data_IF_162750544721
#
_entry.id   IF_162750544721
#
_cell.length_a   1.000
_cell.length_b   1.000
_cell.length_c   1.000
_cell.angle_alpha   90.00
_cell.angle_beta   90.00
_cell.angle_gamma   90.00
#
_symmetry.space_group_name_H-M   'P 1'
#
loop_
_entity.id
_entity.type
_entity.pdbx_description
1 polymer ?
#
# COMPACT_ATOMS: atom_id res chain seq x y z
N UNK A 1 -5.51 10.09 16.89
CA UNK A 1 -6.60 9.52 15.83
C UNK A 1 -6.14 9.97 14.34
N UNK A 2 -7.05 11.60 14.32
CA UNK A 2 -6.34 12.08 13.36
C UNK A 2 -4.92 12.03 12.27
N UNK A 3 -4.05 12.28 13.06
CA UNK A 3 -2.60 11.85 12.83
C UNK A 3 -2.35 10.50 12.28
N UNK A 4 -2.71 9.38 13.21
CA UNK A 4 -2.58 7.86 12.58
C UNK A 4 -3.15 7.65 10.95
N UNK A 5 -4.39 8.11 11.21
CA UNK A 5 -5.36 8.24 9.95
C UNK A 5 -4.37 8.96 9.22
N UNK A 6 -3.93 10.34 9.03
CA UNK A 6 -2.73 10.61 7.92
C UNK A 6 -2.15 10.10 7.75
N UNK A 7 -1.06 9.37 8.71
CA UNK A 7 0.21 7.98 8.59
C UNK A 7 -0.23 6.81 7.52
N UNK A 8 -1.21 6.71 7.80
CA UNK A 8 -2.11 5.29 7.07
C UNK A 8 -2.25 5.57 5.79
N UNK A 9 -2.82 6.71 5.22
CA UNK A 9 -3.06 7.32 3.98
C UNK A 9 -1.89 7.75 3.48
N UNK A 10 -0.79 8.15 4.20
CA UNK A 10 0.33 8.97 3.72
C UNK A 10 1.16 8.05 3.11
N UNK A 11 1.18 6.45 4.00
CA UNK A 11 1.84 5.22 3.60
C UNK A 11 1.32 4.53 2.45
N UNK A 12 -0.16 4.73 2.33
CA UNK A 12 -0.82 3.79 0.94
C UNK A 12 -0.38 4.82 0.07
N UNK A 13 -0.49 5.97 0.05
CA UNK A 13 -0.04 7.28 -0.93
C UNK A 13 1.77 6.81 -2.19
N UNK A 14 2.94 6.39 -1.04
CA UNK A 14 3.75 6.23 -0.93
C UNK A 14 4.14 5.18 -0.94
N UNK A 15 2.88 3.93 -1.21
CA UNK A 15 3.31 2.74 -2.02
C UNK A 15 2.81 2.77 -3.22
N UNK A 16 1.68 3.64 -3.52
CA UNK A 16 1.70 3.76 -5.36
C UNK A 16 2.78 4.43 -5.80
N UNK A 17 3.01 5.39 -4.99
CA UNK A 17 4.61 6.52 -5.82
C UNK A 17 5.73 5.57 -6.11
N UNK A 18 5.95 4.65 -5.04
CA UNK A 18 6.95 3.81 -5.46
C UNK A 18 7.09 2.74 -6.86
N UNK A 19 5.69 2.18 -6.11
CA UNK A 19 5.42 1.71 -7.72
C UNK A 19 5.15 2.03 -9.09
N UNK A 20 5.24 3.41 -9.34
CA UNK A 20 5.72 4.11 -10.48
C UNK A 20 6.88 4.72 -10.64
N UNK A 21 7.94 4.16 -9.88
CA UNK A 21 9.00 4.35 -10.51
C UNK A 21 9.78 3.42 -12.10
N UNK A 22 10.00 4.02 -13.06
CA UNK A 22 9.89 3.26 -14.47
C UNK A 22 11.01 1.74 -14.35
N UNK A 23 10.61 0.91 -15.12
CA UNK A 23 11.21 -0.05 -14.93
C UNK A 23 12.70 -0.30 -15.53
N UNK A 24 13.41 1.23 -15.86
CA UNK A 24 14.76 1.13 -16.16
C UNK A 24 15.48 0.63 -14.58
N UNK A 25 14.60 1.63 -13.74
CA UNK A 25 15.54 1.82 -12.38
C UNK A 25 14.54 0.86 -11.23
N UNK A 26 13.94 0.00 -12.12
CA UNK A 26 13.37 -1.51 -11.35
C UNK A 26 14.29 -2.24 -10.88
N UNK A 27 15.26 -2.68 -11.73
CA UNK A 27 17.00 -3.25 -10.75
C UNK A 27 17.30 -2.31 -10.36
N UNK A 28 17.79 -2.25 -8.73
CA UNK A 28 18.26 -1.14 -8.02
C UNK A 28 16.82 -0.96 -7.32
N UNK A 29 15.60 -1.01 -7.44
CA UNK A 29 14.77 -0.49 -6.14
C UNK A 29 14.20 -1.88 -6.05
N UNK A 30 13.94 -2.85 -7.07
CA UNK A 30 13.04 -4.58 -6.61
C UNK A 30 13.93 -5.60 -7.30
N UNK A 31 15.26 -5.31 -7.73
CA UNK A 31 16.40 -6.34 -7.36
C UNK A 31 16.73 -6.00 -5.78
N UNK A 32 17.79 -7.00 -5.25
CA UNK A 32 18.30 -7.78 -3.93
C UNK A 32 19.16 -6.08 -3.66
N UNK A 33 18.35 -4.85 -3.21
CA UNK A 33 18.45 -3.27 -3.22
C UNK A 33 17.69 -3.33 -2.03
N UNK A 34 18.47 -2.15 -1.04
CA UNK A 34 17.93 -1.83 0.21
C UNK A 34 16.81 -1.27 0.19
N UNK A 35 16.51 -0.93 -0.87
CA UNK A 35 14.93 0.27 -0.97
C UNK A 35 13.86 -1.04 -1.28
N UNK A 36 13.63 -2.45 -1.70
CA UNK A 36 13.17 -3.01 -2.21
C UNK A 36 12.62 -4.02 -0.81
N UNK A 37 13.74 -4.16 -0.06
CA UNK A 37 13.50 -5.26 0.94
C UNK A 37 12.88 -4.21 1.93
N UNK A 38 13.46 -2.49 2.07
CA UNK A 38 12.69 -1.74 2.98
C UNK A 38 11.30 -2.16 2.70
N UNK A 39 10.84 -1.45 1.43
CA UNK A 39 9.73 -1.94 1.20
C UNK A 39 8.82 -3.09 0.78
N UNK A 40 9.11 -4.23 0.96
CA UNK A 40 8.72 -5.26 0.93
C UNK A 40 8.37 -5.77 2.66
N UNK A 41 9.74 -5.83 2.94
CA UNK A 41 10.06 -6.57 4.41
C UNK A 41 9.65 -5.21 5.57
N UNK A 42 9.33 -3.88 5.52
CA UNK A 42 8.78 -2.63 6.26
C UNK A 42 7.77 -2.43 5.83
N UNK A 43 7.39 -1.65 4.59
CA UNK A 43 6.49 -1.22 4.44
C UNK A 43 4.77 -1.60 4.18
N UNK A 44 5.27 -2.99 3.95
CA UNK A 44 3.72 -3.84 3.03
C UNK A 44 3.66 -3.74 5.26
N UNK A 45 4.24 -4.90 5.73
CA UNK A 45 3.85 -5.32 6.89
C UNK A 45 3.20 -4.06 7.41
N UNK A 46 4.20 -3.38 7.77
CA UNK A 46 3.28 -2.41 8.61
C UNK A 46 2.20 -1.65 8.01
N UNK A 47 2.25 -1.34 6.92
CA UNK A 47 0.94 -0.58 6.45
C UNK A 47 -0.48 -1.82 6.77
N UNK A 48 -0.43 -3.32 6.72
CA UNK A 48 -1.28 -4.15 7.00
C UNK A 48 -1.45 -4.15 8.50
N UNK A 49 -0.27 -4.40 9.22
CA UNK A 49 -0.44 -3.93 10.67
C UNK A 49 -1.70 -2.78 11.05
N UNK A 50 -0.77 -1.60 10.16
CA UNK A 50 -1.85 -0.20 10.80
C UNK A 50 -3.80 -0.01 10.35
N UNK A 51 -3.54 -1.23 8.97
CA UNK A 51 -4.48 -1.53 8.49
C UNK A 51 -5.43 -2.60 9.34
N UNK A 52 -4.98 -3.35 10.30
CA UNK A 52 -5.77 -3.86 11.03
C UNK A 52 -6.23 -3.65 11.97
N UNK A 53 -5.05 -2.67 12.66
CA UNK A 53 -5.32 -2.12 13.85
C UNK A 53 -6.86 -1.13 13.71
N UNK A 54 -6.92 -0.08 12.29
CA UNK A 54 -7.19 0.81 12.50
C UNK A 54 -9.14 0.00 11.74
N UNK A 55 -9.01 -0.92 11.17
CA UNK A 55 -10.38 -1.39 11.21
C UNK A 55 -10.62 -2.10 12.40
N UNK A 56 -10.32 -2.79 13.34
CA UNK A 56 -10.91 -2.85 14.76
C UNK A 56 -11.02 -2.21 15.38
N UNK A 57 -10.12 -0.93 15.41
CA UNK A 57 -10.47 0.86 16.03
C UNK A 57 -11.87 1.00 15.51
N UNK A 58 -12.33 1.15 14.62
CA UNK A 58 -13.19 1.94 13.76
C UNK A 58 -14.67 0.62 13.95
N UNK A 59 -14.27 -0.34 13.75
CA UNK A 59 -15.46 -1.32 14.31
C UNK A 59 -15.80 -1.28 15.82
N UNK A 60 -15.10 -1.15 16.75
CA UNK A 60 -15.58 -0.96 17.95
C UNK A 60 -15.99 0.29 18.55
N UNK A 61 -15.89 1.32 17.78
CA UNK A 61 -16.17 2.68 17.41
C UNK A 61 -17.48 3.08 16.81
N UNK A 62 -18.08 2.34 16.38
CA UNK A 62 -19.17 1.50 15.11
C UNK A 62 -19.00 3.04 14.35
N UNK A 63 -18.18 3.16 13.78
CA UNK A 63 -17.64 4.52 13.04
C UNK A 63 -17.96 3.66 11.54
N UNK A 64 -18.96 3.84 10.74
CA UNK A 64 -18.97 2.38 10.20
C UNK A 64 -18.45 3.07 8.69
N UNK A 65 -18.77 4.68 8.59
CA UNK A 65 -18.29 5.47 7.38
C UNK A 65 -16.88 5.99 7.22
N UNK A 66 -16.04 5.74 8.30
CA UNK A 66 -14.91 5.53 8.08
C UNK A 66 -14.12 4.49 7.98
N UNK A 67 -14.85 3.07 8.18
CA UNK A 67 -14.39 1.69 8.03
C UNK A 67 -14.38 1.19 6.93
N UNK A 68 -16.05 1.83 6.20
CA UNK A 68 -15.85 1.31 4.75
C UNK A 68 -15.37 2.60 3.52
N UNK A 69 -14.67 3.54 3.83
CA UNK A 69 -13.73 4.60 3.82
C UNK A 69 -12.51 3.96 3.02
N UNK A 70 -11.82 3.25 4.32
CA UNK A 70 -10.49 2.92 4.52
C UNK A 70 -10.26 1.39 3.91
N UNK A 71 -11.88 0.52 3.75
CA UNK A 71 -11.65 -0.69 3.08
C UNK A 71 -11.87 -0.22 1.93
N UNK A 72 -12.51 0.78 1.71
CA UNK A 72 -12.40 1.37 -0.09
C UNK A 72 -11.13 1.76 -0.40
N UNK A 73 -10.42 2.32 -0.09
CA UNK A 73 -9.01 2.97 -0.21
C UNK A 73 -8.09 1.80 -0.42
N UNK A 74 -8.01 1.22 0.45
CA UNK A 74 -7.36 -0.59 0.80
C UNK A 74 -7.41 -1.55 -0.64
N UNK A 75 -8.41 -1.22 -0.60
CA UNK A 75 -9.09 -2.34 -1.87
C UNK A 75 -8.82 -1.95 -3.11
N UNK A 76 -9.07 -0.40 -3.64
CA UNK A 76 -8.21 0.27 -4.59
C UNK A 76 -7.29 0.48 -4.88
N UNK A 77 -6.25 0.22 -3.49
CA UNK A 77 -4.93 0.46 -3.88
C UNK A 77 -4.39 -1.08 -4.42
N UNK A 78 -4.67 -2.19 -3.78
CA UNK A 78 -4.62 -3.44 -4.10
C UNK A 78 -4.73 -3.87 -5.00
N UNK A 79 -6.17 -3.08 -5.96
CA UNK A 79 -6.01 -3.68 -7.16
C UNK A 79 -5.45 -2.62 -8.16
N UNK A 80 -5.33 -1.46 -8.31
CA UNK A 80 -4.07 -0.84 -8.80
C UNK A 80 -2.57 -1.51 -8.96
N UNK A 81 -1.83 -1.86 -7.88
CA UNK A 81 -0.62 -3.39 -7.73
C UNK A 81 -0.83 -4.38 -8.67
N UNK A 82 -2.00 -5.36 -8.33
CA UNK A 82 -1.86 -5.99 -9.45
C UNK A 82 -2.79 -6.13 -10.79
N UNK A 83 -3.31 -4.78 -11.36
CA UNK A 83 -3.49 -4.47 -12.16
C UNK A 83 -2.23 -3.75 -13.19
N UNK A 84 -1.65 -2.98 -12.29
CA UNK A 84 -0.26 -2.70 -12.88
C UNK A 84 0.56 -3.73 -13.00
N UNK A 85 0.87 -4.59 -11.91
CA UNK A 85 1.97 -5.87 -12.36
C UNK A 85 1.47 -6.96 -13.37
N UNK A 86 0.27 -6.88 -13.85
CA UNK A 86 -0.49 -7.24 -14.82
C UNK A 86 -0.09 -6.92 -16.59
N UNK A 87 -0.11 -5.72 -16.42
CA UNK A 87 0.04 -4.56 -17.57
C UNK A 87 1.83 -5.01 -18.09
N UNK A 88 2.63 -5.13 -17.08
CA UNK A 88 3.79 -5.12 -16.87
C UNK A 88 4.73 -6.22 -17.47
N UNK A 89 3.35 -7.56 -16.66
CA UNK A 89 4.34 -8.77 -17.04
C UNK A 89 3.73 -8.55 -18.62
N UNK A 90 2.16 -8.32 -18.99
CA UNK A 90 2.34 -8.39 -20.97
C UNK A 90 3.00 -8.07 -21.56
N UNK A 91 3.56 -6.41 -20.95
CA UNK A 91 4.37 -5.38 -21.84
C UNK A 91 6.10 -6.00 -21.92
N UNK A 92 6.35 -7.16 -21.24
CA UNK A 92 7.94 -7.91 -21.54
C UNK A 92 7.72 -9.26 -21.94
N UNK A 93 6.61 -9.75 -22.01
CA UNK A 93 6.18 -11.73 -22.62
C UNK A 93 6.40 -11.28 -24.15
#
# INVERSE_FOLDING_TARGET
MKKIDIIFYSLLVLCIVIRFIPAEYMVAVYTPSLLGWVFIAFFVPVTLILFAYLLIYDLRNKRLKMLFMRVLYFTLTVSFFVIYHSYLKDAHS
#
